data_IF_860571154951
#
_entry.id   IF_860571154951
#
_cell.length_a   1.000
_cell.length_b   1.000
_cell.length_c   1.000
_cell.angle_alpha   90.00
_cell.angle_beta   90.00
_cell.angle_gamma   90.00
#
_symmetry.space_group_name_H-M   'P 1'
#
loop_
_entity.id
_entity.type
_entity.pdbx_description
1 polymer ?
#
# COMPACT_ATOMS: atom_id res chain seq x y z
N UNK A 1 0.99 13.33 3.81
CA UNK A 1 1.84 13.17 3.27
C UNK A 1 2.46 14.75 3.50
N UNK A 2 3.80 14.61 4.02
CA UNK A 2 4.36 16.41 3.57
C UNK A 2 4.75 16.54 2.79
N UNK A 3 4.04 17.93 2.58
CA UNK A 3 4.34 18.87 1.32
C UNK A 3 5.28 19.64 1.51
N UNK A 4 6.19 18.89 0.40
CA UNK A 4 7.76 20.10 0.16
C UNK A 4 7.22 20.92 -0.57
N UNK A 5 7.71 22.83 -0.68
CA UNK A 5 7.31 22.93 -1.79
C UNK A 5 9.18 23.60 -2.55
N UNK A 6 9.14 23.95 -3.87
CA UNK A 6 10.69 24.06 -3.99
C UNK A 6 11.55 22.97 -4.16
N UNK A 7 11.33 22.05 -3.75
CA UNK A 7 12.14 20.42 -4.09
C UNK A 7 11.92 20.15 -4.77
N UNK A 8 12.84 19.39 -6.07
CA UNK A 8 12.77 18.54 -7.04
C UNK A 8 12.94 17.53 -6.45
N UNK A 9 12.18 16.17 -7.37
CA UNK A 9 12.73 14.82 -7.00
C UNK A 9 13.54 14.41 -6.66
N UNK A 10 14.73 14.65 -7.78
CA UNK A 10 16.10 14.50 -7.68
C UNK A 10 17.06 14.79 -6.01
N UNK A 11 16.32 15.62 -6.03
CA UNK A 11 17.10 16.24 -4.36
C UNK A 11 16.52 16.09 -3.55
N UNK A 12 15.12 15.70 -2.92
CA UNK A 12 14.40 14.79 -2.39
C UNK A 12 15.32 13.30 -1.88
N UNK A 13 15.11 12.19 -3.60
CA UNK A 13 15.74 11.41 -3.35
C UNK A 13 17.17 11.15 -2.82
N UNK A 14 18.00 12.28 -3.43
CA UNK A 14 19.67 12.59 -3.05
C UNK A 14 19.53 12.71 -1.41
N UNK A 15 18.79 13.27 -0.98
CA UNK A 15 18.58 13.64 0.64
C UNK A 15 18.33 12.12 1.30
N UNK A 16 17.43 11.74 0.74
CA UNK A 16 17.17 10.30 1.27
C UNK A 16 17.92 9.40 1.23
N UNK A 17 18.63 9.48 0.21
CA UNK A 17 19.61 8.18 0.17
C UNK A 17 20.88 8.46 1.08
N UNK A 18 21.35 10.33 1.30
CA UNK A 18 22.02 10.13 2.38
C UNK A 18 24.05 9.95 2.17
N UNK A 19 24.14 9.14 2.58
CA UNK A 19 26.20 8.81 2.03
C UNK A 19 26.11 7.83 1.23
N UNK A 20 24.78 6.95 0.90
CA UNK A 20 24.83 5.88 -0.13
C UNK A 20 25.35 6.24 -1.39
N UNK A 21 25.91 6.97 -1.99
CA UNK A 21 26.76 7.31 -3.57
C UNK A 21 26.30 6.10 -4.65
N UNK A 22 26.11 5.04 -4.10
CA UNK A 22 26.15 4.09 -5.08
C UNK A 22 24.17 3.86 -5.95
N UNK A 23 23.60 4.57 -5.28
CA UNK A 23 21.92 4.34 -6.00
C UNK A 23 21.99 5.40 -6.84
N UNK A 24 21.19 4.40 -7.59
CA UNK A 24 21.18 5.18 -9.36
C UNK A 24 19.14 5.38 -9.10
N UNK A 25 19.53 6.80 -9.02
CA UNK A 25 18.01 7.66 -9.13
C UNK A 25 17.16 7.26 -10.00
N UNK A 26 17.43 6.66 -11.18
CA UNK A 26 16.79 6.35 -12.26
C UNK A 26 15.90 5.05 -12.12
N UNK A 27 16.64 4.27 -11.49
CA UNK A 27 16.53 2.69 -11.36
C UNK A 27 15.41 3.07 -9.72
N UNK A 28 15.34 3.33 -8.72
CA UNK A 28 14.32 3.82 -7.82
C UNK A 28 13.22 4.53 -8.18
N UNK A 29 13.26 5.60 -9.02
CA UNK A 29 12.06 5.33 -9.91
C UNK A 29 11.35 4.55 -10.66
N UNK A 30 12.15 3.75 -11.80
CA UNK A 30 11.88 2.81 -12.08
C UNK A 30 11.07 1.79 -11.62
N UNK A 31 11.50 1.33 -10.13
CA UNK A 31 10.92 0.20 -9.58
C UNK A 31 9.68 0.80 -8.98
N UNK A 32 9.74 2.20 -8.61
CA UNK A 32 7.98 2.69 -8.50
C UNK A 32 7.24 3.44 -9.63
N UNK A 33 7.55 2.76 -10.62
CA UNK A 33 7.04 2.55 -12.22
C UNK A 33 6.73 4.10 -12.33
N UNK A 34 7.66 5.43 -12.01
CA UNK A 34 7.82 6.43 -12.74
C UNK A 34 8.51 6.84 -13.38
N UNK A 35 9.50 7.52 -14.47
CA UNK A 35 9.84 7.84 -15.29
C UNK A 35 10.90 8.28 -14.93
N UNK A 36 12.19 8.30 -15.16
CA UNK A 36 13.54 9.56 -14.16
C UNK A 36 13.67 10.36 -15.65
N UNK A 37 13.04 10.35 -16.76
CA UNK A 37 13.29 11.40 -17.56
C UNK A 37 11.90 12.59 -17.25
N UNK A 38 11.10 12.24 -16.98
CA UNK A 38 9.69 12.92 -16.80
C UNK A 38 9.28 13.52 -15.55
N UNK A 39 10.33 12.45 -14.46
CA UNK A 39 10.51 13.13 -13.04
C UNK A 39 11.25 13.38 -12.09
N UNK A 40 12.20 13.55 -12.44
CA UNK A 40 13.55 13.57 -11.66
C UNK A 40 13.62 15.08 -11.63
N UNK A 41 13.52 16.06 -12.51
CA UNK A 41 13.81 17.14 -12.02
C UNK A 41 12.73 18.49 -12.21
N UNK A 42 11.67 17.70 -12.05
CA UNK A 42 10.05 18.16 -11.49
C UNK A 42 10.33 18.56 -10.11
N UNK A 43 9.40 20.01 -10.12
CA UNK A 43 9.45 20.19 -8.74
C UNK A 43 8.03 19.66 -7.71
N UNK A 44 8.44 19.06 -6.59
CA UNK A 44 6.79 18.39 -5.98
C UNK A 44 5.98 19.18 -5.69
N UNK A 45 5.19 19.88 -6.37
CA UNK A 45 3.93 20.70 -6.32
C UNK A 45 2.63 19.96 -6.01
N UNK A 46 1.75 20.67 -6.66
CA UNK A 46 0.02 20.37 -6.36
C UNK A 46 -0.25 20.12 -7.84
N UNK A 47 1.12 19.74 -9.10
CA UNK A 47 0.54 19.20 -10.14
C UNK A 47 0.64 17.95 -9.97
N UNK A 48 1.29 17.29 -9.31
CA UNK A 48 1.06 15.59 -8.89
C UNK A 48 -0.23 14.85 -8.63
N UNK A 49 -0.50 14.08 -9.03
CA UNK A 49 -1.77 13.21 -8.64
C UNK A 49 -1.01 12.38 -7.39
N UNK A 50 -2.39 11.78 -6.55
CA UNK A 50 -1.87 11.37 -5.10
C UNK A 50 -0.81 10.54 -5.49
N UNK A 51 -1.54 9.71 -6.37
CA UNK A 51 -0.74 8.15 -6.67
C UNK A 51 0.54 8.59 -7.21
N UNK A 52 1.31 9.53 -7.64
CA UNK A 52 2.58 10.02 -8.04
C UNK A 52 3.18 10.26 -6.91
N UNK A 53 2.52 11.63 -5.57
CA UNK A 53 3.24 11.54 -4.88
C UNK A 53 3.85 10.51 -4.22
N UNK A 54 3.01 9.53 -3.96
CA UNK A 54 2.72 8.22 -2.94
C UNK A 54 3.92 7.13 -3.43
N UNK A 55 4.05 7.01 -4.40
CA UNK A 55 5.30 6.71 -5.24
C UNK A 55 6.75 7.05 -4.76
N UNK A 56 6.95 8.46 -5.22
CA UNK A 56 7.99 8.92 -4.41
C UNK A 56 8.22 9.65 -3.40
N UNK A 57 7.43 8.99 -2.33
CA UNK A 57 7.62 8.90 -1.15
C UNK A 57 7.89 7.48 -0.92
N UNK A 58 7.52 6.54 -1.61
CA UNK A 58 7.92 4.89 -1.49
C UNK A 58 9.14 5.01 -1.70
N UNK A 59 9.54 5.56 -3.29
CA UNK A 59 11.18 5.70 -3.73
C UNK A 59 11.81 6.37 -2.32
N UNK A 60 11.56 7.24 -1.85
CA UNK A 60 12.43 7.59 -0.65
C UNK A 60 12.58 7.03 0.19
N UNK A 61 11.88 5.90 0.80
CA UNK A 61 11.89 4.38 1.50
C UNK A 61 13.33 3.94 0.93
N UNK A 62 13.22 3.56 -0.46
CA UNK A 62 13.82 2.50 -1.03
C UNK A 62 15.38 3.18 -1.15
N UNK A 63 15.32 4.40 -1.22
CA UNK A 63 16.66 5.10 -1.26
C UNK A 63 17.56 5.31 0.12
N UNK A 64 16.81 4.67 1.37
CA UNK A 64 17.73 4.52 2.82
C UNK A 64 17.79 3.39 2.36
N UNK A 65 17.32 2.13 1.95
CA UNK A 65 17.87 1.19 1.84
C UNK A 65 17.63 0.05 3.49
N UNK A 66 16.61 0.66 4.11
CA UNK A 66 16.03 -0.06 5.29
C UNK A 66 16.11 -1.56 5.38
N UNK A 67 16.45 -2.24 6.64
CA UNK A 67 15.98 -3.45 6.97
C UNK A 67 14.49 -3.75 7.04
N UNK A 68 13.74 -2.77 7.94
CA UNK A 68 12.34 -2.72 7.86
C UNK A 68 11.52 -1.42 7.58
N UNK A 69 10.84 -1.59 6.75
CA UNK A 69 9.91 -0.46 6.20
C UNK A 69 8.34 -1.02 6.92
N UNK A 70 7.50 0.76 7.61
CA UNK A 70 6.29 0.40 8.34
C UNK A 70 5.39 1.30 7.32
N UNK A 71 4.51 0.88 7.02
CA UNK A 71 3.59 1.38 5.77
C UNK A 71 1.98 1.22 6.66
N UNK A 72 1.28 2.55 6.60
CA UNK A 72 0.16 2.99 7.82
C UNK A 72 -0.79 3.27 6.11
N UNK A 73 -1.85 2.30 6.37
CA UNK A 73 -3.00 2.23 4.82
C UNK A 73 -2.33 3.33 3.75
N UNK A 74 -1.50 2.68 3.03
CA UNK A 74 -0.31 3.00 1.88
C UNK A 74 -1.24 3.07 0.79
N UNK A 75 -2.64 2.41 0.64
CA UNK A 75 -3.57 2.78 -0.16
C UNK A 75 -4.50 3.56 -0.11
N UNK A 76 -4.66 4.48 0.85
CA UNK A 76 -5.65 5.22 0.79
C UNK A 76 -5.40 6.52 -0.04
N UNK A 77 -6.46 6.57 -0.95
CA UNK A 77 -6.36 7.95 -2.07
C UNK A 77 -5.95 7.84 -3.24
N UNK A 78 -5.61 6.40 -4.03
CA UNK A 78 -4.93 5.97 -4.81
C UNK A 78 -6.29 5.42 -5.57
N UNK A 79 -6.43 5.83 -6.43
CA UNK A 79 -7.20 4.59 -8.07
C UNK A 79 -6.32 3.37 -8.10
N UNK A 80 -7.12 2.52 -8.80
CA UNK A 80 -6.81 1.15 -8.80
C UNK A 80 -5.80 0.75 -9.75
N UNK A 81 -5.29 1.56 -11.05
CA UNK A 81 -4.01 1.37 -12.18
C UNK A 81 -2.79 1.85 -11.05
N UNK A 82 -2.85 2.78 -9.86
CA UNK A 82 -2.08 3.07 -9.06
C UNK A 82 -1.68 2.11 -7.32
N UNK A 83 -2.57 1.73 -7.32
CA UNK A 83 -2.83 0.37 -6.39
C UNK A 83 -2.03 -0.82 -7.13
N UNK A 84 -1.90 -1.02 -8.29
CA UNK A 84 -1.75 -2.12 -8.81
C UNK A 84 0.16 -1.99 -8.68
N UNK A 85 0.07 -1.05 -8.93
CA UNK A 85 1.80 -0.37 -9.15
C UNK A 85 2.28 -0.60 -7.95
N UNK A 86 1.83 -0.04 -6.70
CA UNK A 86 1.97 -0.09 -5.28
C UNK A 86 2.05 -1.38 -4.63
N UNK A 87 1.53 -2.26 -5.21
CA UNK A 87 1.46 -3.99 -4.62
C UNK A 87 2.73 -4.55 -5.76
N UNK A 88 3.37 -4.56 -6.73
CA UNK A 88 4.15 -4.61 -7.59
C UNK A 88 5.24 -4.18 -6.72
N UNK A 89 5.57 -2.61 -6.65
CA UNK A 89 6.60 -2.34 -5.42
C UNK A 89 6.88 -3.07 -4.56
N UNK A 90 5.54 -3.15 -4.19
CA UNK A 90 6.50 -4.16 -2.27
C UNK A 90 6.61 -5.34 -2.28
N UNK A 91 6.36 -6.29 -3.64
CA UNK A 91 7.09 -7.47 -4.15
C UNK A 91 8.80 -7.26 -4.37
N UNK A 92 9.13 -5.99 -4.77
CA UNK A 92 10.70 -5.47 -5.27
C UNK A 92 10.97 -4.88 -4.34
N UNK A 93 9.88 -4.93 -3.40
CA UNK A 93 11.34 -3.96 -2.21
C UNK A 93 11.53 -5.44 -1.30
N UNK A 94 10.60 -6.39 -1.07
CA UNK A 94 11.31 -7.63 -0.30
C UNK A 94 12.15 -8.16 -0.79
N UNK A 95 12.01 -8.79 -2.64
CA UNK A 95 12.58 -9.49 -3.13
C UNK A 95 13.88 -8.98 -3.73
N UNK A 96 13.95 -7.63 -4.09
CA UNK A 96 14.96 -7.09 -4.67
C UNK A 96 16.29 -6.20 -3.59
N UNK A 97 15.66 -5.79 -2.14
CA UNK A 97 16.40 -5.15 -1.49
C UNK A 97 16.23 -5.75 -0.09
N UNK A 98 15.60 -7.08 0.10
CA UNK A 98 15.41 -8.08 1.46
C UNK A 98 15.08 -6.71 2.47
N UNK A 99 13.52 -6.19 2.20
CA UNK A 99 13.27 -5.23 3.32
C UNK A 99 12.41 -6.15 4.20
N UNK A 100 12.15 -6.21 5.15
CA UNK A 100 10.79 -6.50 5.47
C UNK A 100 10.12 -5.52 5.71
N UNK A 101 8.62 -5.61 5.32
CA UNK A 101 7.70 -5.13 5.36
C UNK A 101 6.47 -5.77 6.16
N UNK A 102 6.23 -4.18 6.86
CA UNK A 102 4.89 -3.93 7.72
C UNK A 102 3.59 -3.58 7.25
N UNK A 103 2.86 -3.76 6.90
CA UNK A 103 1.55 -2.94 6.56
C UNK A 103 0.28 -2.80 7.71
N UNK A 104 -0.21 -1.70 7.40
CA UNK A 104 -1.35 -1.43 8.54
C UNK A 104 -2.23 -0.95 7.22
N UNK A 105 -3.63 -2.57 7.21
CA UNK A 105 -4.20 -2.10 6.09
C UNK A 105 -5.48 -2.65 6.31
N UNK A 106 -6.76 -2.69 6.05
CA UNK A 106 -7.79 -2.83 6.12
C UNK A 106 -8.72 -3.65 4.47
N UNK A 107 -7.94 -3.51 3.84
CA UNK A 107 -7.72 -3.81 2.23
C UNK A 107 -7.65 -5.24 2.37
N UNK A 108 -8.67 -6.18 1.72
CA UNK A 108 -8.24 -7.41 1.59
C UNK A 108 -6.99 -8.04 0.04
N UNK A 109 -6.75 -6.86 -0.89
CA UNK A 109 -5.85 -6.91 -1.89
C UNK A 109 -4.33 -6.77 -1.55
N UNK A 110 -4.44 -5.86 -0.42
CA UNK A 110 -2.93 -6.01 0.53
C UNK A 110 -3.19 -7.19 1.61
N UNK A 111 -3.73 -7.76 2.05
CA UNK A 111 -3.56 -8.93 2.62
C UNK A 111 -3.02 -10.44 1.91
N UNK A 112 -3.52 -10.19 0.47
CA UNK A 112 -2.79 -11.18 -0.43
C UNK A 112 -1.76 -10.93 -1.01
N UNK A 113 -1.01 -9.96 -0.59
CA UNK A 113 0.90 -9.94 -0.15
C UNK A 113 1.30 -10.31 0.58
N UNK A 114 0.68 -10.72 1.84
CA UNK A 114 1.21 -10.85 3.16
C UNK A 114 1.64 -12.84 3.49
N UNK A 115 2.90 -12.73 3.52
CA UNK A 115 3.07 -14.04 3.88
C UNK A 115 2.28 -14.70 5.14
N UNK A 116 2.62 -13.50 6.21
CA UNK A 116 1.71 -13.60 7.85
C UNK A 116 0.88 -12.20 8.12
N UNK A 117 -0.63 -12.43 9.00
CA UNK A 117 -1.11 -11.66 8.94
C UNK A 117 -1.20 -11.31 10.56
N UNK A 118 -0.85 -10.04 10.98
CA UNK A 118 -1.44 -9.79 12.68
C UNK A 118 -2.45 -9.31 13.07
N UNK A 119 -3.63 -10.14 13.49
CA UNK A 119 -4.78 -9.58 13.72
C UNK A 119 -4.88 -8.60 15.19
N UNK A 120 -4.93 -7.45 15.11
CA UNK A 120 -5.08 -6.74 16.11
C UNK A 120 -6.48 -6.61 16.69
N UNK A 121 -7.37 -6.69 17.44
CA UNK A 121 -8.42 -6.26 18.33
C UNK A 121 -7.77 -5.86 19.94
N UNK A 122 -8.88 -4.86 20.56
CA UNK A 122 -9.38 -4.40 21.77
C UNK A 122 -7.79 -3.77 22.68
N UNK A 123 -6.92 -3.53 21.41
CA UNK A 123 -5.72 -2.66 21.52
C UNK A 123 -4.68 -4.34 22.16
N UNK A 124 -4.80 -5.23 21.86
CA UNK A 124 -3.85 -6.78 21.82
C UNK A 124 -3.97 -7.49 20.78
N UNK A 125 -2.45 -8.09 20.30
CA UNK A 125 -2.89 -8.69 19.55
C UNK A 125 -3.49 -10.37 19.49
N UNK A 126 -5.03 -10.66 18.87
CA UNK A 126 -5.70 -11.48 18.77
C UNK A 126 -4.59 -12.93 18.40
N UNK A 127 -4.57 -12.92 17.08
CA UNK A 127 -3.88 -14.45 16.05
C UNK A 127 -2.66 -13.39 15.47
N UNK A 128 -2.05 -14.19 15.49
CA UNK A 128 -0.64 -14.02 14.37
C UNK A 128 -1.16 -15.45 13.37
N UNK A 129 -1.12 -14.84 12.22
CA UNK A 129 -1.80 -16.43 11.32
C UNK A 129 -1.38 -16.36 10.22
N UNK A 130 -1.46 -17.34 8.98
CA UNK A 130 -1.34 -17.06 7.20
C UNK A 130 -2.23 -16.33 7.07
N UNK A 131 -2.36 -15.77 5.73
CA UNK A 131 -3.06 -15.21 4.56
C UNK A 131 -4.55 -15.70 4.39
N UNK A 132 -4.03 -17.28 4.34
CA UNK A 132 -5.09 -18.28 3.83
C UNK A 132 -5.97 -18.56 4.81
N UNK A 133 -5.82 -18.57 6.00
CA UNK A 133 -6.70 -18.41 7.26
C UNK A 133 -7.92 -17.58 7.15
N UNK A 134 -7.00 -16.45 7.08
CA UNK A 134 -8.03 -14.95 7.49
C UNK A 134 -8.74 -14.52 5.88
N UNK A 135 -8.46 -15.20 4.54
CA UNK A 135 -9.17 -14.91 3.40
C UNK A 135 -10.14 -15.74 3.78
N UNK A 136 -10.08 -17.00 3.80
CA UNK A 136 -11.08 -18.11 4.03
C UNK A 136 -11.98 -17.73 5.21
N UNK A 137 -11.60 -16.97 6.48
CA UNK A 137 -12.92 -16.64 7.03
C UNK A 137 -13.76 -15.69 6.86
N UNK A 138 -13.31 -14.61 5.51
CA UNK A 138 -13.84 -13.52 5.20
C UNK A 138 -14.73 -13.83 4.39
N UNK A 139 -14.11 -15.32 3.09
CA UNK A 139 -15.44 -15.60 2.46
C UNK A 139 -16.87 -16.53 3.05
N UNK A 140 -16.25 -17.38 3.96
CA UNK A 140 -17.25 -18.01 4.91
C UNK A 140 -18.09 -16.60 6.10
N UNK A 141 -18.10 -15.35 6.07
CA UNK A 141 -18.37 -14.01 6.65
C UNK A 141 -19.15 -13.84 5.48
N UNK A 142 -18.85 -13.37 4.41
CA UNK A 142 -19.46 -12.90 3.02
C UNK A 142 -20.82 -13.82 2.96
N UNK A 143 -20.41 -15.25 2.94
CA UNK A 143 -21.18 -16.27 2.38
C UNK A 143 -22.41 -16.43 3.47
N UNK A 144 -22.15 -16.04 4.81
CA UNK A 144 -23.04 -16.54 5.55
C UNK A 144 -23.91 -15.16 6.29
N UNK A 145 -24.08 -14.10 5.23
CA UNK A 145 -24.72 -13.17 5.45
C UNK A 145 -26.27 -13.72 4.78
N UNK A 146 -27.23 -13.98 5.11
CA UNK A 146 -28.18 -14.58 5.47
C UNK A 146 -29.23 -13.59 4.31
N UNK A 147 -28.68 -12.22 4.63
CA UNK A 147 -30.12 -11.25 3.99
C UNK A 147 -29.72 -11.30 2.57
N UNK A 148 -28.79 -11.86 2.08
CA UNK A 148 -28.47 -11.82 0.65
C UNK A 148 -29.63 -12.71 0.09
N UNK A 149 -30.04 -13.72 0.45
CA UNK A 149 -30.41 -14.97 -0.04
C UNK A 149 -32.38 -14.42 0.06
N UNK A 150 -32.86 -13.72 1.10
CA UNK A 150 -33.96 -13.23 1.61
C UNK A 150 -34.84 -11.85 0.48
N UNK A 151 -33.76 -11.00 -0.23
CA UNK A 151 -33.82 -10.12 -0.66
C UNK A 151 -33.74 -10.22 -2.56
N UNK A 152 -33.46 -11.29 -2.89
CA UNK A 152 -33.93 -11.95 -4.37
C UNK A 152 -35.04 -12.65 -4.43
N UNK A 153 -35.96 -13.03 -3.36
CA UNK A 153 -37.27 -13.48 -3.41
C UNK A 153 -37.96 -12.10 -3.53
N UNK A 154 -38.92 -11.63 -4.48
CA UNK A 154 -39.55 -10.47 -4.46
C UNK A 154 -40.44 -10.47 -4.14
N UNK A 155 -40.36 -9.47 -2.58
CA UNK A 155 -41.64 -9.87 -1.43
C UNK A 155 -41.46 -8.81 -0.55
N UNK A 156 -41.82 -7.13 -0.77
CA UNK A 156 -42.32 -6.20 0.14
C UNK A 156 -41.13 -5.71 1.44
N UNK A 157 -40.71 -4.64 0.61
CA UNK A 157 -40.01 -4.37 1.99
C UNK A 157 -40.39 -3.71 3.14
N UNK A 158 -40.37 -4.66 3.88
CA UNK A 158 -40.47 -4.78 5.60
C UNK A 158 -40.09 -5.50 6.45
N UNK A 159 -38.47 -5.88 6.11
CA UNK A 159 -38.22 -6.58 7.06
C UNK A 159 -36.56 -5.44 7.82
N UNK A 160 -37.20 -4.87 9.65
CA UNK A 160 -36.18 -4.39 10.28
C UNK A 160 -35.08 -5.38 10.48
N UNK A 161 -33.88 -4.88 9.48
CA UNK A 161 -32.82 -5.25 9.94
C UNK A 161 -32.27 -5.44 11.78
N UNK A 162 -32.77 -5.50 12.42
CA UNK A 162 -32.15 -5.81 13.66
C UNK A 162 -30.66 -5.90 13.87
N UNK A 163 -29.89 -4.98 14.34
CA UNK A 163 -28.31 -4.97 14.67
C UNK A 163 -28.15 -5.75 15.63
#
# INVERSE_FOLDING_TARGET
>A
PARFKGIKVRDLLTLAAGDNKQINLCDLLYDVGLCAQDYLDREINTSFSGGEVKRIEIATILARNLKVAIFDEPEAGIDLWSFQRLTETFEKMNQKYDTTIVIISHQERILNLADEVILVADRTIREITSRQKILGEIDQIDSACRCRQSCNRGGRADAKCSR
#
